data_IF_045926392827
#
_entry.id   IF_045926392827
#
_cell.length_a   1.000
_cell.length_b   1.000
_cell.length_c   1.000
_cell.angle_alpha   90.00
_cell.angle_beta   90.00
_cell.angle_gamma   90.00
#
_symmetry.space_group_name_H-M   'P 1'
#
loop_
_entity.id
_entity.type
_entity.pdbx_description
1 polymer ?
#
# COMPACT_ATOMS: atom_id res chain seq x y z
N UNK A 1 11.24 -14.25 44.07
CA UNK A 1 12.57 -14.53 44.24
C UNK A 1 12.88 -13.26 43.26
N UNK A 2 12.98 -12.14 43.52
CA UNK A 2 12.84 -10.89 42.82
C UNK A 2 14.59 -10.33 42.52
N UNK A 3 15.17 -9.56 41.27
CA UNK A 3 15.87 -9.58 40.68
C UNK A 3 15.89 -8.16 40.14
N UNK A 4 16.50 -7.11 40.37
CA UNK A 4 16.09 -5.93 38.99
C UNK A 4 17.71 -5.62 38.47
N UNK A 5 17.30 -5.53 37.28
CA UNK A 5 18.67 -5.18 36.47
C UNK A 5 18.49 -3.53 36.75
N UNK A 6 19.63 -2.85 37.53
CA UNK A 6 19.84 -1.32 36.85
C UNK A 6 20.90 -1.07 36.12
N UNK A 7 20.20 -0.96 34.99
CA UNK A 7 21.09 0.09 34.13
C UNK A 7 21.87 1.49 34.27
N UNK A 8 23.32 1.22 34.77
CA UNK A 8 23.49 2.62 35.27
C UNK A 8 24.16 3.54 33.80
N UNK A 9 23.25 5.06 33.51
CA UNK A 9 23.42 5.77 32.65
C UNK A 9 25.01 7.00 32.78
N UNK A 10 25.75 7.09 32.52
CA UNK A 10 27.25 7.80 32.67
C UNK A 10 27.19 8.79 31.76
N UNK A 11 26.76 10.46 31.67
CA UNK A 11 26.32 11.06 30.99
C UNK A 11 28.34 11.97 30.91
N UNK A 12 28.72 11.85 29.39
CA UNK A 12 30.00 12.05 29.03
C UNK A 12 30.00 13.31 28.88
N UNK A 13 30.64 14.50 29.32
CA UNK A 13 30.50 15.79 29.27
C UNK A 13 31.54 15.96 28.54
N UNK A 14 31.83 16.51 27.04
CA UNK A 14 32.77 16.37 26.53
C UNK A 14 32.70 18.37 25.89
N UNK A 15 33.57 18.74 26.94
CA UNK A 15 33.85 20.74 26.61
C UNK A 15 34.73 20.57 26.00
N UNK A 16 34.58 20.96 24.61
CA UNK A 16 35.20 21.74 23.48
C UNK A 16 36.06 23.17 23.31
N UNK A 17 36.76 23.76 23.93
CA UNK A 17 37.26 25.12 23.94
C UNK A 17 37.21 25.56 22.88
N UNK A 18 36.57 26.19 21.63
CA UNK A 18 37.02 26.53 20.21
C UNK A 18 37.74 28.34 20.69
N UNK A 19 38.96 28.30 20.66
CA UNK A 19 39.56 29.36 19.77
C UNK A 19 39.19 30.27 18.90
N UNK A 20 38.66 32.13 19.47
CA UNK A 20 37.88 32.38 18.37
C UNK A 20 39.72 33.39 17.21
N UNK A 21 39.49 32.72 15.78
CA UNK A 21 40.43 33.50 15.38
C UNK A 21 39.53 34.51 14.58
N UNK A 22 39.52 35.78 14.59
CA UNK A 22 39.14 36.92 13.70
C UNK A 22 39.82 36.94 13.02
N UNK A 23 39.61 36.43 11.20
CA UNK A 23 40.04 36.45 10.35
C UNK A 23 38.98 37.94 9.72
N UNK A 24 39.56 39.31 9.57
CA UNK A 24 38.64 40.12 8.44
C UNK A 24 38.49 39.65 7.69
N UNK A 25 37.12 39.55 6.81
CA UNK A 25 37.19 39.39 5.17
C UNK A 25 37.35 40.54 4.54
N UNK A 26 38.40 40.40 3.63
CA UNK A 26 38.04 41.52 2.61
C UNK A 26 36.83 42.00 1.96
N UNK A 27 36.83 42.72 1.12
CA UNK A 27 35.63 43.87 1.21
C UNK A 27 35.54 42.41 -0.75
N UNK A 28 34.55 41.85 -0.87
CA UNK A 28 34.30 41.06 -1.84
C UNK A 28 33.72 41.70 -2.93
N UNK A 29 34.01 42.22 -3.99
CA UNK A 29 33.30 43.22 -5.04
C UNK A 29 32.51 42.19 -5.66
N UNK A 30 30.71 42.07 -5.25
CA UNK A 30 29.72 42.11 -5.40
C UNK A 30 29.93 42.29 -7.27
N UNK A 31 30.21 41.50 -7.95
CA UNK A 31 30.07 42.02 -9.14
C UNK A 31 28.25 41.48 -9.78
N UNK A 32 27.89 42.10 -9.53
CA UNK A 32 25.98 41.79 -9.78
C UNK A 32 25.94 41.19 -11.29
N UNK A 33 26.38 40.42 -11.57
CA UNK A 33 26.09 39.72 -12.82
C UNK A 33 24.56 39.78 -12.92
N UNK A 34 23.88 40.91 -13.61
CA UNK A 34 22.77 40.85 -14.15
C UNK A 34 22.35 39.77 -15.13
N UNK A 35 21.95 38.63 -14.66
CA UNK A 35 21.95 37.42 -15.95
C UNK A 35 19.94 37.80 -15.86
N UNK A 36 19.99 38.84 -17.13
CA UNK A 36 18.10 38.95 -17.16
C UNK A 36 18.44 37.48 -18.43
N UNK A 37 18.13 36.47 -17.99
CA UNK A 37 17.53 35.59 -18.28
C UNK A 37 15.97 35.83 -19.11
N UNK A 38 15.96 35.99 -20.35
CA UNK A 38 14.54 36.56 -20.59
C UNK A 38 12.94 34.80 -20.19
N UNK A 39 12.75 35.58 -19.01
CA UNK A 39 11.66 34.28 -19.52
C UNK A 39 10.84 34.27 -20.24
N UNK A 40 11.29 33.33 -21.47
CA UNK A 40 10.47 32.75 -22.27
C UNK A 40 9.90 31.92 -21.57
N UNK A 41 8.46 32.27 -21.09
CA UNK A 41 7.22 31.11 -20.46
C UNK A 41 7.19 29.96 -20.94
N UNK A 42 8.59 29.40 -20.18
CA UNK A 42 8.46 27.83 -21.02
C UNK A 42 7.23 26.94 -20.77
N UNK A 43 6.85 26.47 -22.05
CA UNK A 43 5.49 25.78 -22.21
C UNK A 43 5.63 24.47 -20.84
N UNK A 44 4.67 24.37 -20.35
CA UNK A 44 4.42 23.93 -18.90
C UNK A 44 4.90 22.22 -19.15
N UNK A 45 5.53 21.97 -18.95
CA UNK A 45 5.70 20.27 -19.36
C UNK A 45 5.11 19.06 -19.04
N UNK A 46 4.76 18.48 -20.13
CA UNK A 46 3.86 17.39 -20.44
C UNK A 46 3.34 16.88 -19.56
N UNK A 47 4.49 16.49 -18.75
CA UNK A 47 4.07 15.48 -17.51
C UNK A 47 3.54 16.32 -15.80
N UNK A 48 3.38 17.27 -15.99
CA UNK A 48 2.68 18.45 -14.93
C UNK A 48 1.05 18.72 -15.45
N UNK A 49 0.51 18.13 -16.63
CA UNK A 49 -0.92 18.20 -16.88
C UNK A 49 -1.12 16.43 -16.43
N UNK A 50 -0.37 15.42 -16.78
CA UNK A 50 -0.72 14.12 -15.83
C UNK A 50 -0.80 14.60 -14.32
N UNK A 51 0.00 15.46 -13.67
CA UNK A 51 0.22 14.85 -12.79
C UNK A 51 -1.14 15.96 -12.05
N UNK A 52 -1.36 16.85 -12.72
CA UNK A 52 -2.70 17.71 -12.11
C UNK A 52 -4.27 16.95 -12.48
N UNK A 53 -4.19 16.20 -13.31
CA UNK A 53 -4.98 14.92 -13.35
C UNK A 53 -5.84 13.91 -12.46
N UNK A 54 -4.00 13.44 -12.03
CA UNK A 54 -4.09 12.89 -10.42
C UNK A 54 -4.46 13.44 -9.73
N UNK A 55 -4.11 14.34 -9.29
CA UNK A 55 -4.50 15.42 -8.46
C UNK A 55 -6.02 15.27 -8.23
N UNK A 56 -6.93 16.04 -9.29
CA UNK A 56 -8.52 16.13 -9.52
C UNK A 56 -8.98 14.96 -9.33
N UNK A 57 -8.44 14.00 -10.60
CA UNK A 57 -8.87 12.10 -10.07
C UNK A 57 -8.82 11.92 -8.62
N UNK A 58 -7.75 11.92 -8.01
CA UNK A 58 -8.01 11.54 -6.26
C UNK A 58 -8.90 11.95 -5.60
N UNK A 59 -9.42 13.33 -6.14
CA UNK A 59 -10.79 14.06 -5.27
C UNK A 59 -12.30 14.11 -5.43
N UNK A 60 -12.03 13.23 -6.28
CA UNK A 60 -13.45 12.39 -7.34
C UNK A 60 -14.40 11.65 -6.31
N UNK A 61 -15.48 11.51 -6.10
CA UNK A 61 -16.06 10.42 -5.19
C UNK A 61 -16.88 9.01 -6.17
N UNK A 62 -16.81 8.18 -5.89
CA UNK A 62 -17.95 6.82 -6.30
C UNK A 62 -18.79 7.54 -7.74
N UNK A 63 -19.55 8.20 -7.52
CA UNK A 63 -20.40 8.72 -8.16
C UNK A 63 -20.40 9.47 -9.52
N UNK A 64 -19.29 10.35 -9.19
CA UNK A 64 -18.66 11.17 -10.00
C UNK A 64 -17.68 10.29 -10.89
N UNK A 65 -16.71 9.34 -10.86
CA UNK A 65 -16.21 8.08 -11.24
C UNK A 65 -16.92 7.57 -12.21
N UNK A 66 -17.81 7.45 -11.82
CA UNK A 66 -18.27 6.23 -13.00
C UNK A 66 -19.37 6.97 -13.89
N UNK A 67 -19.67 8.30 -13.18
CA UNK A 67 -20.22 9.46 -14.35
C UNK A 67 -19.66 9.88 -15.62
N UNK A 68 -17.84 9.95 -15.31
CA UNK A 68 -17.11 9.96 -15.91
C UNK A 68 -16.59 9.25 -16.65
N UNK A 69 -16.31 7.95 -15.91
CA UNK A 69 -16.40 7.10 -17.18
C UNK A 69 -17.64 5.92 -17.66
N UNK A 70 -18.58 6.47 -17.80
CA UNK A 70 -20.06 5.75 -18.70
C UNK A 70 -19.60 7.62 -19.54
N UNK A 71 -19.27 8.54 -19.64
CA UNK A 71 -19.77 9.81 -20.70
C UNK A 71 -18.38 9.83 -21.51
N UNK A 72 -17.11 9.05 -21.02
CA UNK A 72 -16.39 9.07 -21.97
C UNK A 72 -16.03 7.98 -23.10
N UNK A 73 -15.78 8.75 -24.34
CA UNK A 73 -15.57 8.03 -25.05
C UNK A 73 -14.51 7.06 -25.57
N UNK A 74 -14.07 6.00 -26.31
CA UNK A 74 -13.02 5.14 -26.56
C UNK A 74 -11.79 6.48 -26.46
N UNK A 75 -10.97 6.34 -25.74
CA UNK A 75 -9.55 6.67 -25.67
C UNK A 75 -8.54 7.34 -26.80
N UNK A 76 -8.25 7.69 -27.76
CA UNK A 76 -7.54 7.87 -29.12
C UNK A 76 -6.12 8.67 -29.27
N UNK A 77 -5.69 8.98 -27.74
CA UNK A 77 -4.54 8.93 -27.47
C UNK A 77 -3.79 9.29 -26.11
N UNK A 78 -2.90 9.20 -26.10
CA UNK A 78 -2.03 8.75 -25.15
C UNK A 78 -2.30 9.71 -23.90
N UNK A 79 -2.73 10.96 -23.67
CA UNK A 79 -3.12 11.34 -23.34
C UNK A 79 -4.74 11.21 -22.36
N UNK A 80 -5.25 10.93 -23.36
CA UNK A 80 -6.82 10.44 -22.83
C UNK A 80 -6.69 8.88 -22.38
N UNK A 81 -5.82 8.15 -22.76
CA UNK A 81 -5.74 6.97 -22.32
C UNK A 81 -4.76 6.93 -20.87
N UNK A 82 -3.94 7.96 -20.42
CA UNK A 82 -3.67 8.42 -19.25
C UNK A 82 -5.11 8.79 -18.15
N UNK A 83 -5.48 9.65 -18.40
CA UNK A 83 -6.69 10.04 -17.86
C UNK A 83 -8.04 9.11 -17.72
N UNK A 84 -7.90 8.20 -18.73
CA UNK A 84 -8.66 6.83 -18.53
C UNK A 84 -7.92 5.76 -17.91
N UNK A 85 -6.93 5.45 -17.43
CA UNK A 85 -6.08 4.86 -16.47
C UNK A 85 -6.39 5.44 -14.94
N UNK A 86 -6.04 6.52 -14.96
CA UNK A 86 -6.41 7.30 -13.17
C UNK A 86 -7.74 6.74 -12.94
N UNK A 87 -9.24 7.01 -13.85
CA UNK A 87 -10.62 6.96 -13.55
C UNK A 87 -10.46 5.74 -12.95
N UNK A 88 -9.99 4.79 -13.82
CA UNK A 88 -10.17 2.73 -13.38
C UNK A 88 -9.05 2.52 -12.18
N UNK A 89 -8.19 3.34 -12.15
CA UNK A 89 -7.54 3.44 -11.19
C UNK A 89 -8.26 3.73 -9.62
N UNK A 90 -8.48 4.95 -9.54
CA UNK A 90 -9.33 5.72 -8.74
C UNK A 90 -10.71 4.17 -8.00
N UNK A 91 -11.42 3.53 -9.18
CA UNK A 91 -11.97 2.72 -8.83
C UNK A 91 -12.01 1.55 -7.44
N UNK A 92 -13.10 1.69 -6.98
CA UNK A 92 -12.56 0.20 -5.86
C UNK A 92 -12.92 -1.09 -6.27
N UNK A 93 -12.56 -1.48 -7.67
CA UNK A 93 -13.03 -2.32 -8.54
C UNK A 93 -11.74 -3.03 -9.00
N UNK A 94 -11.64 -4.22 -8.70
CA UNK A 94 -10.62 -5.17 -9.36
C UNK A 94 -10.66 -5.35 -10.38
N UNK A 95 -11.27 -5.11 -11.44
CA UNK A 95 -11.08 -5.11 -12.51
C UNK A 95 -10.75 -4.21 -13.52
N UNK A 96 -11.06 -2.86 -12.67
CA UNK A 96 -10.54 -1.55 -12.97
C UNK A 96 -8.84 -1.28 -12.65
N UNK A 97 -8.48 -1.59 -11.67
CA UNK A 97 -7.05 -2.29 -11.05
C UNK A 97 -6.38 -2.61 -12.59
N UNK A 98 -6.63 -3.45 -12.97
CA UNK A 98 -6.02 -4.40 -14.22
C UNK A 98 -6.42 -3.57 -15.17
N UNK A 99 -7.31 -2.54 -16.11
CA UNK A 99 -7.52 -2.04 -16.95
C UNK A 99 -6.28 -1.08 -16.66
N UNK A 100 -6.30 -0.18 -15.69
CA UNK A 100 -5.68 1.08 -15.28
C UNK A 100 -4.06 0.17 -15.36
N UNK A 101 -3.14 -0.67 -14.78
CA UNK A 101 -2.21 -1.51 -15.06
C UNK A 101 -1.45 -1.77 -15.92
N UNK A 102 -2.95 -2.51 -17.36
CA UNK A 102 -2.22 -2.29 -18.66
C UNK A 102 -2.17 -1.35 -19.07
N UNK A 103 -3.27 -0.54 -18.97
CA UNK A 103 -2.68 0.99 -19.97
C UNK A 103 -1.63 1.60 -19.42
N UNK A 104 -1.32 1.63 -18.58
CA UNK A 104 -0.34 2.48 -17.46
C UNK A 104 1.44 1.62 -18.10
N UNK A 105 0.84 0.03 -18.14
CA UNK A 105 2.10 -0.43 -18.86
C UNK A 105 2.15 0.08 -20.77
N UNK A 106 1.28 0.16 -21.51
CA UNK A 106 1.19 0.53 -22.71
C UNK A 106 1.75 1.88 -22.97
N UNK A 107 1.48 2.79 -21.88
CA UNK A 107 2.08 4.43 -22.23
C UNK A 107 3.47 4.26 -21.53
N UNK A 108 4.43 3.07 -20.99
CA UNK A 108 5.40 3.30 -20.65
C UNK A 108 6.51 2.77 -21.74
N UNK A 109 5.46 1.77 -22.72
CA UNK A 109 5.92 1.16 -23.93
C UNK A 109 5.97 2.53 -25.16
N UNK A 110 4.95 3.61 -25.13
CA UNK A 110 4.93 4.43 -26.05
C UNK A 110 6.14 5.29 -26.34
N UNK A 111 6.98 5.26 -27.49
CA UNK A 111 7.50 5.90 -28.27
C UNK A 111 7.52 7.62 -28.13
N UNK A 112 6.56 7.95 -27.92
CA UNK A 112 5.84 9.29 -28.57
C UNK A 112 5.97 10.01 -27.37
N UNK A 113 6.01 9.15 -26.01
CA UNK A 113 5.89 10.09 -24.53
C UNK A 113 7.40 10.52 -23.96
N UNK A 114 7.22 11.22 -23.31
CA UNK A 114 8.97 11.76 -22.46
C UNK A 114 9.27 11.27 -21.39
N UNK A 115 10.51 10.83 -21.46
CA UNK A 115 10.91 10.23 -20.00
C UNK A 115 10.42 10.20 -18.80
N UNK A 116 10.19 11.58 -18.63
CA UNK A 116 9.53 11.73 -17.11
C UNK A 116 7.63 11.12 -17.41
N UNK A 117 7.02 11.08 -18.50
CA UNK A 117 5.57 10.74 -18.33
C UNK A 117 5.52 9.13 -18.35
N UNK A 118 6.60 8.37 -19.14
CA UNK A 118 7.16 6.94 -19.34
C UNK A 118 7.47 6.75 -17.94
N UNK A 119 8.24 7.57 -17.39
CA UNK A 119 8.63 7.26 -15.46
C UNK A 119 7.40 6.92 -14.62
N UNK A 120 6.65 7.78 -15.02
CA UNK A 120 5.25 8.17 -14.01
C UNK A 120 4.56 6.83 -14.60
N UNK A 121 3.83 6.90 -15.58
CA UNK A 121 3.35 5.73 -15.95
C UNK A 121 3.68 4.14 -15.15
N UNK A 122 4.99 4.00 -15.58
CA UNK A 122 5.87 2.45 -14.74
C UNK A 122 5.21 3.18 -13.05
N UNK A 123 5.85 4.12 -12.46
CA UNK A 123 5.41 4.14 -11.05
C UNK A 123 3.71 3.57 -10.86
N UNK A 124 3.19 4.48 -12.01
CA UNK A 124 1.64 4.18 -11.54
C UNK A 124 1.02 2.43 -11.71
N UNK A 125 1.40 1.86 -13.01
CA UNK A 125 1.75 0.35 -12.95
C UNK A 125 1.61 -0.10 -12.13
N UNK A 126 2.99 -0.29 -11.51
CA UNK A 126 3.91 -1.23 -10.29
C UNK A 126 2.40 -0.92 -8.93
N UNK A 127 1.99 0.27 -9.09
CA UNK A 127 1.16 0.73 -7.87
C UNK A 127 0.40 -1.02 -8.40
N UNK A 128 -0.63 -0.43 -9.27
CA UNK A 128 -1.92 -1.23 -9.19
C UNK A 128 -1.64 -2.73 -9.62
N UNK A 129 -0.67 -2.86 -10.08
CA UNK A 129 -0.13 -4.40 -10.08
C UNK A 129 -0.11 -4.93 -8.18
N UNK A 130 0.83 -4.08 -7.53
CA UNK A 130 0.70 -4.27 -5.77
C UNK A 130 -0.67 -4.44 -5.30
N UNK A 131 -1.77 -3.51 -5.57
CA UNK A 131 -3.27 -3.46 -5.44
C UNK A 131 -3.66 -4.96 -5.66
N UNK A 132 -3.72 -5.48 -7.41
CA UNK A 132 -3.97 -6.16 -7.84
C UNK A 132 -3.46 -7.83 -6.66
N UNK A 133 -2.04 -7.65 -6.22
CA UNK A 133 -1.36 -9.08 -5.98
C UNK A 133 -1.96 -9.05 -4.35
N UNK A 134 -2.32 -7.69 -3.42
CA UNK A 134 -2.47 -8.08 -2.39
C UNK A 134 -4.01 -8.39 -2.30
N UNK A 135 -5.02 -7.81 -3.46
CA UNK A 135 -6.28 -8.76 -3.37
C UNK A 135 -6.42 -9.94 -3.32
N UNK A 136 -5.32 -10.38 -4.54
CA UNK A 136 -5.31 -12.19 -4.30
C UNK A 136 -4.83 -12.81 -2.92
N UNK A 137 -3.66 -11.87 -2.40
CA UNK A 137 -3.22 -12.43 -0.90
C UNK A 137 -4.29 -12.12 -0.29
N UNK A 138 -5.13 -11.39 0.09
CA UNK A 138 -6.45 -11.21 0.75
C UNK A 138 -7.65 -12.04 0.82
N UNK A 139 -7.78 -12.21 -0.76
CA UNK A 139 -8.84 -13.62 -0.81
C UNK A 139 -7.98 -15.01 -0.31
N UNK A 140 -7.17 -15.64 -0.62
CA UNK A 140 -6.46 -16.49 0.07
C UNK A 140 -6.37 -16.62 1.35
N UNK A 141 -6.08 -15.69 2.12
CA UNK A 141 -6.13 -15.49 3.72
C UNK A 141 -8.00 -15.82 4.30
N UNK A 142 -8.55 -15.36 3.30
CA UNK A 142 -9.98 -15.31 3.70
C UNK A 142 -10.01 -17.07 3.64
N UNK A 143 -10.08 -17.64 2.28
CA UNK A 143 -10.38 -19.00 2.31
C UNK A 143 -9.73 -19.70 3.59
N UNK A 144 -8.23 -19.64 3.26
CA UNK A 144 -7.64 -20.69 4.33
C UNK A 144 -8.28 -20.04 6.05
N UNK A 145 -8.57 -19.13 6.07
CA UNK A 145 -9.40 -18.93 7.51
C UNK A 145 -10.67 -19.56 7.48
N UNK A 146 -11.68 -19.36 6.93
CA UNK A 146 -12.79 -20.13 6.57
C UNK A 146 -12.71 -21.89 7.22
N UNK A 147 -11.42 -22.37 5.98
CA UNK A 147 -10.94 -23.53 5.84
C UNK A 147 -10.25 -24.11 7.82
N UNK A 148 -10.19 -22.99 8.36
CA UNK A 148 -9.51 -23.05 9.54
C UNK A 148 -10.39 -23.30 10.64
N UNK A 149 -11.59 -22.37 10.33
CA UNK A 149 -12.69 -22.44 11.19
C UNK A 149 -13.18 -23.51 10.71
N UNK A 150 -13.46 -23.91 9.96
CA UNK A 150 -14.58 -25.44 9.32
C UNK A 150 -13.95 -26.83 10.24
N UNK A 151 -12.16 -26.92 9.86
CA UNK A 151 -11.60 -27.33 10.85
C UNK A 151 -12.04 -27.86 12.26
N UNK A 152 -11.90 -26.29 13.14
CA UNK A 152 -11.96 -25.92 14.78
C UNK A 152 -13.60 -26.65 14.67
N UNK A 153 -14.47 -26.19 13.98
CA UNK A 153 -15.80 -26.87 14.06
C UNK A 153 -15.84 -28.34 14.28
N UNK A 154 -15.34 -29.24 13.03
CA UNK A 154 -15.39 -30.12 13.26
C UNK A 154 -14.78 -31.09 14.62
N UNK A 155 -13.33 -30.74 14.84
CA UNK A 155 -12.50 -31.31 15.77
C UNK A 155 -13.28 -30.72 17.55
N UNK A 156 -14.30 -29.85 17.35
CA UNK A 156 -15.13 -29.55 18.77
C UNK A 156 -16.52 -30.61 18.56
N UNK A 157 -16.87 -30.73 17.36
CA UNK A 157 -17.69 -31.57 17.42
C UNK A 157 -16.98 -33.16 18.17
N UNK A 158 -16.28 -33.75 17.37
CA UNK A 158 -15.36 -34.90 17.30
C UNK A 158 -15.04 -34.91 19.23
N UNK A 159 -14.33 -33.71 19.40
CA UNK A 159 -14.34 -33.66 21.12
C UNK A 159 -15.37 -33.76 22.06
N UNK A 160 -16.48 -33.29 21.94
CA UNK A 160 -17.87 -33.13 22.42
C UNK A 160 -18.17 -34.63 22.10
N UNK A 161 -18.33 -35.43 21.06
CA UNK A 161 -18.65 -37.00 20.64
C UNK A 161 -17.50 -37.66 22.01
N UNK A 162 -16.65 -37.31 21.77
CA UNK A 162 -15.70 -38.24 22.65
C UNK A 162 -16.05 -37.95 24.24
N UNK A 163 -16.32 -36.96 24.60
CA UNK A 163 -16.60 -36.89 25.92
C UNK A 163 -18.00 -37.48 25.97
N UNK A 164 -18.91 -37.43 25.47
CA UNK A 164 -20.06 -38.06 25.68
C UNK A 164 -19.92 -39.86 25.87
N UNK A 165 -19.02 -40.18 24.85
CA UNK A 165 -18.42 -41.71 25.18
C UNK A 165 -17.92 -42.06 26.46
N UNK A 166 -16.89 -41.16 26.64
CA UNK A 166 -15.99 -41.16 27.78
C UNK A 166 -17.29 -41.65 28.92
N UNK A 167 -17.87 -40.42 29.14
CA UNK A 167 -19.40 -40.75 30.24
C UNK A 167 -20.16 -41.53 29.81
N UNK A 168 -20.46 -42.17 28.80
CA UNK A 168 -21.07 -43.60 28.98
C UNK A 168 -20.59 -44.72 29.00
N UNK A 169 -19.32 -44.73 29.00
CA UNK A 169 -18.34 -45.77 29.73
C UNK A 169 -18.07 -46.02 31.32
N UNK A 170 -17.94 -44.23 31.37
CA UNK A 170 -17.70 -44.52 33.53
C UNK A 170 -19.03 -44.51 33.67
N UNK A 171 -20.17 -44.45 33.30
CA UNK A 171 -21.47 -44.91 34.06
C UNK A 171 -21.97 -46.28 33.22
N UNK A 172 -21.40 -47.54 32.28
CA UNK A 172 -21.12 -48.39 32.48
C UNK A 172 -20.35 -48.85 33.37
N UNK A 173 -18.99 -48.52 34.00
CA UNK A 173 -18.54 -49.47 35.06
C UNK A 173 -18.84 -48.80 36.25
N UNK A 174 -19.30 -48.27 36.20
CA UNK A 174 -20.26 -47.80 37.65
C UNK A 174 -20.94 -48.84 37.85
N UNK A 175 -22.11 -48.68 36.67
CA UNK A 175 -23.15 -50.12 37.09
C UNK A 175 -22.37 -51.14 37.43
N UNK A 176 -22.00 -51.34 36.25
CA UNK A 176 -20.98 -53.21 36.69
C UNK A 176 -20.36 -53.44 38.14
N UNK A 177 -19.90 -52.56 38.51
CA UNK A 177 -18.96 -52.39 40.32
C UNK A 177 -20.55 -52.52 40.73
N UNK A 178 -21.20 -51.82 40.76
CA UNK A 178 -22.38 -51.97 42.03
C UNK A 178 -23.43 -53.27 41.99
N UNK A 179 -23.09 -54.13 40.54
CA UNK A 179 -23.85 -55.24 40.43
C UNK A 179 -23.01 -56.52 40.85
N UNK A 180 -21.26 -56.44 40.81
CA UNK A 180 -20.35 -57.50 40.98
C UNK A 180 -19.93 -57.09 42.60
N UNK A 181 -20.70 -56.01 43.29
CA UNK A 181 -20.13 -55.74 44.89
C UNK A 181 -21.59 -56.45 45.60
N UNK A 182 -22.69 -57.08 45.19
CA UNK A 182 -24.17 -57.77 46.02
C UNK A 182 -23.45 -58.92 45.56
#
# INVERSE_FOLDING_TARGET
>A
MSSPLTSKILPSVVIVALLGACTTPAPVEVVEVHREVPAKAAKPAPVLKWLQWQETVSTMNATQLSTVLEGMAQPGNANQLFYYGLLNQQSEDYDGWVIARDIFRDLQADDTLTTKQKQLAGILERYNQSRINASYGQDELRKQNEELQQQLADLQEKNRLLEQKIQAITELESTISIRNGE
#
